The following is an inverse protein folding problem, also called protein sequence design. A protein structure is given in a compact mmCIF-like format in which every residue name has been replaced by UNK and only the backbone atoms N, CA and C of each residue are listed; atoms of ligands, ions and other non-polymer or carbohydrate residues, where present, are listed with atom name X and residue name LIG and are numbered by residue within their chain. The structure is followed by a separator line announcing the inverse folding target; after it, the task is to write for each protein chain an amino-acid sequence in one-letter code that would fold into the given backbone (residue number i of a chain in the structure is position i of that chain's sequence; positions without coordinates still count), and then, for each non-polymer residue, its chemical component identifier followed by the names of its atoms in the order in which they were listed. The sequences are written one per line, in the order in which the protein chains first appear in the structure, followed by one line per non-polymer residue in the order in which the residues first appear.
data_IF_129729371772
#
_entry.id   IF_129729371772
#
_cell.length_a   1.000
_cell.length_b   1.000
_cell.length_c   1.000
_cell.angle_alpha   90.00
_cell.angle_beta   90.00
_cell.angle_gamma   90.00
#
_symmetry.space_group_name_H-M   'P 1'
#
loop_
_entity.id
_entity.type
_entity.pdbx_description
1 polymer ?
#
# COMPACT_ATOMS: atom_id res chain seq x y z
N UNK A 1 23.84 -54.68 50.41
CA UNK A 1 22.73 -54.80 49.54
C UNK A 1 21.85 -53.38 49.53
N UNK A 2 22.66 -52.74 49.00
CA UNK A 2 21.56 -50.83 48.96
C UNK A 2 20.96 -50.72 47.78
N UNK A 3 20.12 -50.40 47.63
CA UNK A 3 19.22 -50.88 46.06
C UNK A 3 18.94 -49.15 46.10
N UNK A 4 19.65 -48.52 44.69
CA UNK A 4 19.20 -46.89 44.23
C UNK A 4 18.27 -46.90 43.34
N UNK A 5 17.38 -46.01 44.17
CA UNK A 5 15.65 -46.17 43.39
C UNK A 5 16.36 -44.36 42.61
N UNK A 6 15.81 -44.95 41.31
CA UNK A 6 16.05 -43.56 40.45
C UNK A 6 15.18 -42.97 40.18
N UNK A 7 15.27 -41.45 40.68
CA UNK A 7 13.88 -40.86 40.48
C UNK A 7 14.01 -39.98 39.32
N UNK A 8 13.25 -40.72 38.46
CA UNK A 8 13.02 -40.16 36.56
C UNK A 8 12.40 -38.78 36.85
N UNK A 9 12.35 -37.70 36.77
CA UNK A 9 11.76 -36.56 36.92
C UNK A 9 11.41 -36.09 35.22
N UNK A 10 9.87 -36.24 35.25
CA UNK A 10 10.01 -36.22 33.46
C UNK A 10 9.16 -34.22 33.72
N UNK A 11 10.28 -33.91 33.02
CA UNK A 11 10.09 -32.35 32.91
C UNK A 11 8.76 -31.90 31.84
N UNK A 12 7.60 -31.81 31.92
CA UNK A 12 6.73 -31.59 30.91
C UNK A 12 6.43 -29.94 30.84
N UNK A 13 7.43 -29.65 29.19
CA UNK A 13 7.07 -28.50 29.22
C UNK A 13 5.65 -28.36 28.21
N UNK A 14 4.92 -27.53 28.95
CA UNK A 14 3.68 -26.74 28.40
C UNK A 14 4.58 -25.71 27.42
N UNK A 15 4.40 -26.41 26.11
CA UNK A 15 4.17 -25.51 25.04
C UNK A 15 2.80 -25.13 24.83
N UNK A 16 3.02 -23.37 25.36
CA UNK A 16 2.07 -22.63 25.06
C UNK A 16 1.85 -22.63 23.44
N UNK A 17 0.67 -22.25 22.66
CA UNK A 17 0.79 -21.70 21.65
C UNK A 17 0.56 -20.52 21.75
N UNK A 18 1.96 -19.32 21.18
CA UNK A 18 2.28 -18.43 20.94
C UNK A 18 0.77 -18.04 19.84
N UNK A 19 -0.03 -17.29 19.94
CA UNK A 19 -1.04 -16.82 19.32
C UNK A 19 -0.40 -15.44 18.82
N UNK A 20 -0.16 -15.94 17.44
CA UNK A 20 0.50 -14.75 16.42
C UNK A 20 -0.87 -13.64 16.65
N UNK A 21 -0.93 -12.79 17.53
CA UNK A 21 -1.72 -11.90 17.26
C UNK A 21 -1.34 -10.72 16.06
N UNK A 22 -2.65 -10.82 14.70
CA UNK A 22 -2.33 -10.05 13.71
C UNK A 22 -3.01 -8.89 14.45
N UNK A 23 -1.82 -7.98 14.52
CA UNK A 23 -1.80 -6.75 14.88
C UNK A 23 -3.04 -5.96 13.85
N UNK A 24 -4.24 -5.74 13.91
CA UNK A 24 -4.68 -5.27 13.24
C UNK A 24 -4.45 -3.55 12.66
N UNK A 25 -4.87 -2.73 11.50
CA UNK A 25 -4.24 -1.75 11.29
C UNK A 25 -4.30 -0.73 12.45
N UNK A 26 -3.75 -0.11 12.67
CA UNK A 26 -3.52 1.29 13.45
C UNK A 26 -4.20 2.43 13.21
N UNK A 27 -4.75 3.34 14.36
CA UNK A 27 -5.60 4.38 13.86
C UNK A 27 -5.13 5.22 13.13
N UNK A 28 -5.13 5.95 12.31
CA UNK A 28 -4.63 7.49 12.03
C UNK A 28 -4.39 8.38 13.06
N UNK A 29 -3.21 8.82 13.09
CA UNK A 29 -3.16 10.03 14.26
C UNK A 29 -2.85 11.23 13.62
N UNK A 30 -2.53 11.21 12.22
CA UNK A 30 -2.95 12.70 11.26
C UNK A 30 -3.99 13.00 10.40
N UNK A 31 -3.75 13.92 9.41
CA UNK A 31 -4.82 13.85 8.68
C UNK A 31 -4.84 12.46 7.48
N UNK A 32 -5.94 11.81 7.35
CA UNK A 32 -6.12 11.08 6.66
C UNK A 32 -5.81 11.40 5.21
N UNK A 33 -4.64 10.73 4.20
CA UNK A 33 -4.56 10.96 3.22
C UNK A 33 -4.96 9.96 2.37
N UNK A 34 -5.70 8.75 2.65
CA UNK A 34 -5.95 7.44 1.93
C UNK A 34 -7.50 6.88 2.62
N UNK A 35 -8.40 6.57 1.70
CA UNK A 35 -8.99 5.49 2.33
C UNK A 35 -8.98 4.62 1.58
N UNK A 36 -8.74 3.61 2.13
CA UNK A 36 -8.74 2.15 1.01
C UNK A 36 -10.00 0.93 1.76
N UNK A 37 -11.30 0.75 0.44
CA UNK A 37 -12.63 0.25 0.92
C UNK A 37 -12.62 -0.92 0.03
N UNK A 38 -14.15 -1.73 0.04
CA UNK A 38 -14.46 -2.79 -0.78
C UNK A 38 -14.18 -4.10 -0.37
N UNK A 39 -13.97 -4.69 -0.97
CA UNK A 39 -13.02 -6.55 -0.77
C UNK A 39 -11.94 -6.10 0.23
N UNK A 40 -11.62 -5.72 1.09
CA UNK A 40 -10.57 -6.13 1.85
C UNK A 40 -10.85 -6.59 3.26
N UNK A 41 -10.07 -7.23 3.53
CA UNK A 41 -10.31 -7.83 5.52
C UNK A 41 -9.72 -6.85 6.23
N UNK A 42 -8.50 -6.16 6.05
CA UNK A 42 -8.33 -5.26 7.55
C UNK A 42 -8.46 -4.10 7.46
N UNK A 43 -9.62 -3.65 8.23
CA UNK A 43 -10.24 -2.57 8.50
C UNK A 43 -9.40 -1.73 9.93
N UNK A 44 -9.66 -0.19 9.95
CA UNK A 44 -9.47 0.38 11.20
C UNK A 44 -10.69 1.45 11.27
N UNK A 45 -11.84 1.29 10.29
CA UNK A 45 -12.76 2.08 10.60
C UNK A 45 -13.46 1.16 9.86
N UNK A 46 -14.82 1.79 9.58
CA UNK A 46 -16.41 0.58 9.39
C UNK A 46 -16.30 -0.21 8.47
N UNK A 47 -16.22 0.79 7.36
CA UNK A 47 -16.48 0.03 6.41
C UNK A 47 -14.62 0.45 5.67
N UNK A 48 -13.48 0.84 6.21
CA UNK A 48 -12.54 1.31 5.45
C UNK A 48 -10.98 1.01 6.25
N UNK A 49 -10.19 1.10 5.74
CA UNK A 49 -8.72 1.56 6.24
C UNK A 49 -8.23 2.49 5.46
N UNK A 50 -7.65 3.35 6.90
CA UNK A 50 -7.81 4.55 6.77
C UNK A 50 -6.39 4.60 6.98
N UNK A 51 -5.31 5.76 6.11
CA UNK A 51 -3.88 6.05 6.09
C UNK A 51 -3.97 7.46 6.29
N UNK A 52 -2.74 7.76 6.73
CA UNK A 52 -2.05 9.29 7.18
C UNK A 52 -0.69 8.70 6.88
N UNK A 53 0.02 9.86 6.30
CA UNK A 53 1.18 9.88 5.97
C UNK A 53 2.22 9.35 7.27
N UNK A 54 2.13 9.32 8.21
CA UNK A 54 2.80 8.29 9.06
C UNK A 54 2.72 6.85 8.80
N UNK A 55 1.38 6.09 9.09
CA UNK A 55 1.24 5.50 8.86
C UNK A 55 1.95 4.74 6.96
N UNK A 56 1.05 5.63 5.89
CA UNK A 56 1.73 5.28 4.58
C UNK A 56 3.68 5.16 4.68
N UNK A 57 4.44 5.83 5.73
CA UNK A 57 6.11 5.68 5.90
C UNK A 57 6.27 4.66 6.37
N UNK A 58 5.40 3.80 6.95
CA UNK A 58 5.49 2.14 7.60
C UNK A 58 5.86 1.26 6.80
N UNK A 59 5.41 1.32 5.92
CA UNK A 59 5.68 0.63 4.83
C UNK A 59 7.09 0.71 4.07
N UNK A 60 7.85 -0.26 3.77
CA UNK A 60 9.05 -0.10 3.03
C UNK A 60 8.55 0.12 1.69
N UNK A 61 9.31 1.48 1.63
CA UNK A 61 9.39 2.60 0.34
C UNK A 61 10.22 2.64 -0.94
N UNK A 62 9.52 2.20 -1.87
CA UNK A 62 10.26 2.00 -3.28
C UNK A 62 10.03 3.44 -4.00
N UNK A 63 11.67 3.97 -4.57
CA UNK A 63 11.51 5.01 -5.63
C UNK A 63 11.37 5.01 -6.73
N UNK A 64 10.87 5.62 -7.18
CA UNK A 64 10.79 5.87 -8.97
C UNK A 64 11.61 7.16 -9.66
N UNK A 65 12.37 6.96 -9.90
CA UNK A 65 13.33 8.15 -10.61
C UNK A 65 12.92 7.98 -12.59
N UNK A 66 12.04 8.89 -12.91
CA UNK A 66 11.14 8.90 -13.84
C UNK A 66 10.79 10.29 -14.78
N UNK A 67 10.61 10.52 -16.01
CA UNK A 67 9.89 11.77 -16.60
C UNK A 67 8.62 11.18 -16.96
N UNK A 68 7.59 12.16 -16.80
CA UNK A 68 6.32 11.92 -16.74
C UNK A 68 5.45 13.22 -17.97
N UNK A 69 4.91 13.02 -18.57
CA UNK A 69 4.27 13.87 -19.56
C UNK A 69 3.53 14.72 -18.91
N UNK A 70 3.22 14.99 -17.71
CA UNK A 70 2.89 16.10 -16.35
C UNK A 70 3.47 17.14 -16.04
N UNK A 71 5.11 16.79 -15.87
CA UNK A 71 5.80 17.77 -15.51
C UNK A 71 7.19 17.71 -16.31
N UNK A 72 7.49 18.72 -16.33
CA UNK A 72 9.20 18.77 -16.76
C UNK A 72 10.51 17.92 -16.34
N UNK A 73 11.20 17.26 -16.67
CA UNK A 73 12.20 17.06 -16.42
C UNK A 73 12.58 15.42 -15.77
N UNK A 74 13.14 14.77 -15.45
CA UNK A 74 13.00 13.69 -13.98
C UNK A 74 12.40 14.20 -12.75
N UNK A 75 11.88 13.16 -12.27
CA UNK A 75 11.62 13.54 -11.04
C UNK A 75 11.43 12.32 -10.27
N UNK A 76 11.74 12.52 -8.97
CA UNK A 76 12.21 11.53 -8.28
C UNK A 76 10.60 11.35 -7.35
N UNK A 77 10.43 10.05 -7.62
CA UNK A 77 8.54 9.61 -6.22
C UNK A 77 9.17 8.85 -5.43
N UNK A 78 8.96 8.54 -4.03
CA UNK A 78 9.24 7.95 -2.81
C UNK A 78 7.26 7.51 -2.75
N UNK A 79 7.36 6.19 -1.98
CA UNK A 79 5.97 6.02 -1.65
C UNK A 79 5.80 4.24 -1.81
N UNK A 80 4.98 3.77 -1.71
CA UNK A 80 4.07 2.40 -0.90
C UNK A 80 3.91 1.97 -2.10
N UNK A 81 4.74 0.76 -2.86
CA UNK A 81 4.39 0.10 -3.48
C UNK A 81 2.45 -0.33 -3.75
N UNK A 82 1.38 -0.22 -4.47
CA UNK A 82 0.61 -0.33 -4.61
C UNK A 82 -0.42 -1.77 -4.40
N UNK A 83 0.79 -2.97 -4.65
CA UNK A 83 0.88 -4.22 -4.23
C UNK A 83 1.07 -4.30 -2.67
N UNK A 84 1.86 -3.34 -2.17
CA UNK A 84 1.77 -3.86 -0.49
C UNK A 84 1.27 -3.15 -0.01
N UNK A 85 0.38 -1.76 -0.14
CA UNK A 85 -0.95 -1.50 0.44
C UNK A 85 -1.65 -2.35 0.17
N UNK A 86 -2.27 -2.82 -0.57
CA UNK A 86 -3.29 -4.02 -1.17
C UNK A 86 -3.06 -5.04 -0.67
N UNK A 87 -1.89 -6.03 -0.62
CA UNK A 87 -1.68 -7.13 0.47
C UNK A 87 -1.72 -6.56 1.89
N UNK A 88 -1.04 -5.36 2.72
CA UNK A 88 -1.51 -4.87 3.51
C UNK A 88 -2.82 -4.74 4.28
N UNK A 89 -3.88 -4.76 4.02
CA UNK A 89 -5.61 -4.37 3.62
C UNK A 89 -6.53 -5.57 3.23
N UNK A 90 -5.45 -6.87 2.57
CA UNK A 90 -6.21 -8.23 2.70
C UNK A 90 -6.95 -8.03 1.19
N UNK A 91 -6.94 -7.52 0.47
CA UNK A 91 -7.28 -7.24 -0.96
C UNK A 91 -7.68 -8.31 -1.28
N UNK A 92 -8.41 -8.66 -1.49
CA UNK A 92 -9.28 -9.81 -2.70
C UNK A 92 -9.76 -9.75 -3.99
N UNK A 93 -9.98 -8.61 -4.46
CA UNK A 93 -10.74 -8.40 -5.29
C UNK A 93 -9.49 -8.28 -7.01
N UNK A 94 -10.71 -8.45 -8.23
CA UNK A 94 -9.69 -8.10 -9.18
C UNK A 94 -9.38 -6.93 -9.76
N UNK A 95 -10.28 -5.74 -9.48
CA UNK A 95 -9.63 -4.33 -9.81
C UNK A 95 -10.13 -3.47 -8.86
N UNK A 96 -9.28 -2.66 -8.95
CA UNK A 96 -9.58 -1.21 -8.07
C UNK A 96 -10.26 0.38 -8.87
N UNK A 97 -10.89 0.74 -8.26
CA UNK A 97 -11.65 1.83 -8.49
C UNK A 97 -10.63 2.86 -7.80
N UNK A 98 -9.41 3.79 -8.50
CA UNK A 98 -8.81 4.42 -7.66
C UNK A 98 -9.66 5.87 -8.41
N UNK A 99 -9.54 6.67 -7.14
CA UNK A 99 -10.65 8.62 -6.96
C UNK A 99 -9.77 9.64 -6.66
N UNK A 100 -9.60 10.45 -6.95
CA UNK A 100 -9.15 12.02 -6.51
C UNK A 100 -10.03 12.16 -5.79
N UNK A 101 -9.68 13.60 -5.11
CA UNK A 101 -10.29 14.38 -4.31
C UNK A 101 -11.39 15.32 -4.97
N UNK A 102 -11.69 14.84 -6.22
CA UNK A 102 -12.28 15.79 -7.10
C UNK A 102 -13.44 15.12 -7.52
N UNK A 103 -13.41 13.61 -6.76
CA UNK A 103 -14.19 12.51 -7.71
C UNK A 103 -14.04 12.09 -9.18
N UNK A 104 -12.76 12.64 -9.84
CA UNK A 104 -12.09 11.67 -10.65
C UNK A 104 -11.90 10.22 -10.68
N UNK A 105 -12.23 9.36 -11.27
CA UNK A 105 -12.08 8.41 -10.79
C UNK A 105 -12.02 7.21 -12.49
N UNK A 106 -10.30 6.50 -11.83
CA UNK A 106 -9.91 5.47 -12.94
C UNK A 106 -10.20 4.17 -12.31
N UNK A 107 -10.20 2.70 -13.56
CA UNK A 107 -10.07 1.50 -13.39
C UNK A 107 -8.85 1.52 -13.30
N UNK A 108 -8.29 0.19 -12.38
CA UNK A 108 -6.97 -0.59 -12.59
C UNK A 108 -7.15 -1.65 -11.75
N UNK A 109 -6.94 -2.66 -12.92
CA UNK A 109 -6.90 -4.03 -13.40
C UNK A 109 -5.91 -4.76 -12.43
N UNK A 110 -5.57 -5.74 -11.60
CA UNK A 110 -4.66 -6.13 -11.04
C UNK A 110 -4.03 -7.26 -11.94
N UNK A 111 -5.00 -7.45 -12.35
CA UNK A 111 -4.62 -9.01 -13.44
C UNK A 111 -3.61 -8.19 -14.71
N UNK A 112 -3.49 -7.16 -14.44
CA UNK A 112 -2.08 -6.53 -15.72
C UNK A 112 -0.84 -5.93 -14.62
N UNK A 113 0.14 -7.01 -15.44
CA UNK A 113 1.03 -7.32 -14.58
C UNK A 113 2.34 -5.69 -14.78
N UNK A 114 1.86 -4.53 -15.23
CA UNK A 114 2.44 -3.47 -14.79
C UNK A 114 2.04 -2.90 -13.95
N UNK A 115 0.85 -3.53 -13.72
CA UNK A 115 0.85 -2.76 -12.27
C UNK A 115 1.17 -3.15 -10.77
N UNK A 116 2.20 -4.25 -11.14
CA UNK A 116 2.86 -4.60 -10.06
C UNK A 116 3.82 -3.42 -9.32
N UNK A 117 4.51 -2.29 -10.84
CA UNK A 117 5.10 -1.51 -10.43
C UNK A 117 4.78 -0.47 -10.33
N UNK A 118 3.12 -0.23 -10.23
CA UNK A 118 2.51 0.91 -9.30
C UNK A 118 3.04 1.60 -8.25
N UNK A 119 3.78 2.70 -7.93
CA UNK A 119 3.79 3.32 -6.81
C UNK A 119 2.80 4.28 -6.24
N UNK A 120 2.00 4.18 -5.42
CA UNK A 120 0.94 5.53 -4.40
C UNK A 120 2.35 5.88 -4.23
N UNK A 121 2.81 7.45 -4.55
CA UNK A 121 3.64 8.27 -3.93
C UNK A 121 3.61 9.52 -3.33
N UNK A 122 3.93 9.84 -2.34
CA UNK A 122 3.62 10.43 -1.34
C UNK A 122 4.73 11.45 -1.26
N UNK A 123 5.93 11.98 -1.49
CA UNK A 123 7.26 12.27 -1.79
C UNK A 123 7.24 12.47 -3.29
N UNK A 124 7.59 13.85 -3.79
CA UNK A 124 8.12 14.30 -5.11
C UNK A 124 9.36 15.23 -5.12
N UNK A 125 10.25 14.73 -5.39
CA UNK A 125 12.07 15.78 -5.97
C UNK A 125 11.93 15.73 -4.11
N UNK A 126 11.62 14.53 -2.63
CA UNK A 126 12.23 14.84 -1.52
C UNK A 126 11.06 15.71 -0.62
N UNK A 127 10.05 15.79 -1.44
CA UNK A 127 9.06 16.99 -0.04
C UNK A 127 7.51 16.43 -0.76
N UNK A 128 6.79 16.28 0.48
CA UNK A 128 5.72 16.35 0.03
C UNK A 128 4.75 17.01 -0.42
N UNK A 129 3.74 16.23 -1.59
CA UNK A 129 2.98 17.14 -3.15
C UNK A 129 1.51 17.64 -2.02
N UNK A 130 1.84 19.13 -2.36
CA UNK A 130 0.50 20.01 -2.10
C UNK A 130 -0.58 19.86 -3.36
N UNK A 131 -2.16 19.95 -2.93
CA UNK A 131 -2.78 19.76 -3.73
C UNK A 131 -2.53 20.43 -5.04
N UNK A 132 -2.06 21.89 -5.02
CA UNK A 132 -1.59 22.09 -6.47
C UNK A 132 -0.96 21.61 -7.45
N UNK A 133 -0.11 20.70 -6.13
CA UNK A 133 1.50 20.11 -7.24
C UNK A 133 1.07 18.76 -7.13
N UNK A 134 -0.08 18.13 -7.45
CA UNK A 134 -0.54 17.09 -8.14
C UNK A 134 -0.80 16.08 -6.41
N UNK A 135 -0.26 16.44 -5.54
CA UNK A 135 -0.97 15.56 -3.87
C UNK A 135 -1.98 15.88 -3.35
N UNK A 136 -2.13 15.25 -2.01
CA UNK A 136 -1.26 14.37 -1.30
C UNK A 136 -0.67 13.33 -2.18
N UNK A 137 -1.42 12.29 -2.51
CA UNK A 137 -0.95 11.38 -3.02
C UNK A 137 -0.75 10.96 -5.05
N UNK A 138 0.12 10.57 -5.29
CA UNK A 138 -0.04 9.85 -6.95
C UNK A 138 0.33 8.76 -7.64
N UNK A 139 -0.75 8.00 -8.24
CA UNK A 139 -0.22 6.77 -8.51
C UNK A 139 0.77 6.81 -9.49
N UNK A 140 2.03 6.40 -9.59
CA UNK A 140 3.44 6.91 -10.61
C UNK A 140 3.36 5.22 -11.52
N UNK A 141 3.83 5.19 -11.85
CA UNK A 141 4.38 4.22 -12.89
C UNK A 141 6.19 4.45 -13.18
N UNK A 142 6.74 3.57 -13.53
CA UNK A 142 8.66 3.94 -14.20
C UNK A 142 8.55 4.37 -15.68
N UNK A 143 7.97 4.71 -16.25
CA UNK A 143 7.73 5.34 -17.26
C UNK A 143 8.67 5.25 -18.44
N UNK A 144 10.39 5.57 -17.62
CA UNK A 144 11.28 5.46 -18.50
C UNK A 144 11.94 4.28 -18.63
N UNK A 145 11.25 3.43 -17.57
CA UNK A 145 12.03 1.58 -18.01
C UNK A 145 11.77 0.90 -19.15
N UNK A 146 10.67 0.86 -19.09
CA UNK A 146 9.85 0.16 -20.46
C UNK A 146 9.00 1.10 -21.31
N UNK A 147 8.81 0.85 -22.44
CA UNK A 147 8.12 1.30 -23.12
C UNK A 147 6.67 0.76 -23.10
N UNK A 148 6.22 -0.27 -22.73
CA UNK A 148 4.87 -0.65 -21.80
C UNK A 148 4.33 0.51 -21.30
N UNK A 149 5.24 1.30 -20.41
CA UNK A 149 4.48 2.23 -19.18
C UNK A 149 4.16 3.48 -20.21
N UNK A 150 4.94 3.70 -21.21
CA UNK A 150 3.96 4.97 -22.09
C UNK A 150 3.01 4.30 -23.09
N UNK A 151 2.11 4.24 -22.25
CA UNK A 151 0.74 3.99 -22.87
C UNK A 151 -0.35 4.82 -22.38
N UNK A 152 -1.35 4.69 -22.55
CA UNK A 152 -2.60 5.53 -22.82
C UNK A 152 -2.95 4.92 -21.63
N UNK A 153 -3.29 3.81 -21.72
CA UNK A 153 -3.86 3.04 -20.48
C UNK A 153 -3.15 3.46 -19.24
N UNK A 154 -2.18 3.41 -19.18
CA UNK A 154 -1.12 3.32 -18.10
C UNK A 154 -1.19 4.87 -17.55
N UNK A 155 -1.13 5.83 -18.50
CA UNK A 155 -1.18 7.17 -18.35
C UNK A 155 -2.46 7.58 -17.83
N UNK A 156 -3.58 6.91 -18.36
CA UNK A 156 -5.20 7.08 -17.53
C UNK A 156 -4.98 6.45 -16.13
N UNK A 157 -4.84 5.88 -16.14
CA UNK A 157 -4.42 5.10 -14.17
C UNK A 157 -3.45 5.80 -13.71
N UNK A 158 -2.40 6.50 -14.28
CA UNK A 158 -1.53 7.47 -13.25
C UNK A 158 -2.31 8.45 -12.17
N UNK A 159 -3.45 8.44 -11.93
CA UNK A 159 -4.29 9.59 -11.28
C UNK A 159 -3.54 10.39 -10.00
N UNK A 160 -3.78 11.55 -10.25
CA UNK A 160 -2.78 12.55 -8.97
C UNK A 160 -3.98 12.63 -7.82
N UNK A 161 -3.66 13.51 -7.14
CA UNK A 161 -4.81 14.07 -5.86
C UNK A 161 -5.40 12.75 -5.32
N UNK A 162 -4.87 11.93 -5.06
CA UNK A 162 -5.34 10.58 -4.99
C UNK A 162 -6.11 10.08 -3.31
N UNK A 163 -7.35 10.19 -3.25
CA UNK A 163 -7.93 9.82 -1.75
C UNK A 163 -8.31 8.68 -1.14
N UNK A 164 -8.61 7.68 -2.30
CA UNK A 164 -9.72 6.57 -2.02
C UNK A 164 -9.48 5.42 -3.25
N UNK A 165 -9.16 4.03 -2.72
CA UNK A 165 -9.13 2.70 -3.69
C UNK A 165 -10.37 2.29 -3.15
N UNK A 166 -10.96 1.92 -4.00
CA UNK A 166 -12.14 1.02 -3.72
C UNK A 166 -11.91 -0.29 -4.62
N UNK A 167 -11.43 -1.54 -3.94
CA UNK A 167 -10.93 -2.81 -4.13
C UNK A 167 -12.42 -3.49 -4.16
N UNK A 168 -12.99 -4.01 -5.85
CA UNK A 168 -13.80 -4.30 -6.61
C UNK A 168 -14.04 -6.13 -6.95
N UNK A 169 -14.32 -6.92 -6.93
CA UNK A 169 -14.82 -8.03 -6.88
C UNK A 169 -14.52 -8.57 -8.20
#
# INVERSE_FOLDING_TARGET
MIRALYFSLLALLLSWPLTARTQGLAYPTGEVLLSVSGAIEQKNAPEAALFDLEMLQTFEAEEISTTTIWTEGTQEFVGVPLTSLLRAVGAHGMTISAQAINDYAVEIKLDNPLVDSALVAYLRNGATMSIREKGPLWIVFPYDSDPAFQSEIIYSQSIWQLDRLHVEN
#
